data_IF_263092504943
#
_entry.id   IF_263092504943
#
_cell.length_a   1.000
_cell.length_b   1.000
_cell.length_c   1.000
_cell.angle_alpha   90.00
_cell.angle_beta   90.00
_cell.angle_gamma   90.00
#
_symmetry.space_group_name_H-M   'P 1'
#
loop_
_entity.id
_entity.type
_entity.pdbx_description
1 polymer ?
#
# COMPACT_ATOMS: atom_id res chain seq x y z
N UNK A 1 -75.29 -31.98 16.17
CA UNK A 1 -75.02 -33.10 15.15
C UNK A 1 -74.38 -32.41 14.14
N UNK A 2 -73.02 -32.13 13.33
CA UNK A 2 -72.64 -32.26 12.31
C UNK A 2 -71.16 -32.95 12.15
N UNK A 3 -70.31 -33.90 11.78
CA UNK A 3 -69.26 -33.94 11.80
C UNK A 3 -68.68 -33.34 10.19
N UNK A 4 -67.46 -32.88 11.23
CA UNK A 4 -66.43 -31.96 10.23
C UNK A 4 -65.63 -33.44 9.20
N UNK A 5 -65.21 -33.12 8.26
CA UNK A 5 -64.58 -33.51 7.67
C UNK A 5 -63.04 -32.95 7.14
N UNK A 6 -61.78 -33.32 8.07
CA UNK A 6 -60.69 -33.07 7.73
C UNK A 6 -60.34 -33.38 5.69
N UNK A 7 -60.05 -32.50 5.26
CA UNK A 7 -59.53 -32.82 3.80
C UNK A 7 -57.84 -32.27 4.24
N UNK A 8 -56.62 -32.98 4.79
CA UNK A 8 -55.68 -32.76 4.26
C UNK A 8 -54.88 -32.28 3.31
N UNK A 9 -54.40 -31.64 2.44
CA UNK A 9 -53.50 -30.49 2.03
C UNK A 9 -52.07 -30.30 2.58
N UNK A 10 -51.17 -31.22 1.80
CA UNK A 10 -50.22 -31.38 1.86
C UNK A 10 -49.35 -30.62 1.17
N UNK A 11 -49.31 -29.13 1.60
CA UNK A 11 -48.08 -28.42 0.55
C UNK A 11 -46.80 -28.71 0.59
N UNK A 12 -46.01 -29.19 -0.63
CA UNK A 12 -44.63 -29.31 -0.36
C UNK A 12 -43.86 -28.17 -0.33
N UNK A 13 -43.76 -27.48 0.35
CA UNK A 13 -42.57 -26.34 0.33
C UNK A 13 -41.34 -27.10 0.13
N UNK A 14 -41.37 -26.62 -1.30
CA UNK A 14 -39.71 -26.92 -1.61
C UNK A 14 -39.08 -26.08 -1.11
N UNK A 15 -38.25 -26.14 -0.01
CA UNK A 15 -37.13 -25.47 0.43
C UNK A 15 -35.78 -25.62 -1.17
N UNK A 16 -36.17 -24.32 -1.60
CA UNK A 16 -34.78 -24.13 -2.57
C UNK A 16 -33.64 -23.70 -2.01
N UNK A 17 -32.67 -24.38 -0.58
CA UNK A 17 -31.65 -23.76 -0.64
C UNK A 17 -30.54 -23.53 -1.95
N UNK A 18 -30.65 -22.10 -2.11
CA UNK A 18 -29.50 -21.36 -3.09
C UNK A 18 -28.08 -21.38 -1.89
N UNK A 19 -27.72 -22.37 -2.41
CA UNK A 19 -26.17 -22.31 -1.32
C UNK A 19 -25.77 -21.32 -1.86
N UNK A 20 -25.80 -20.28 -1.45
CA UNK A 20 -24.70 -18.73 -1.58
C UNK A 20 -23.27 -19.75 -1.46
N UNK A 21 -22.78 -19.73 -2.10
CA UNK A 21 -21.50 -20.44 -2.19
C UNK A 21 -20.72 -18.75 -1.90
N UNK A 22 -20.59 -18.02 -0.36
CA UNK A 22 -19.45 -17.74 -0.17
C UNK A 22 -18.09 -17.79 -0.56
N UNK A 23 -17.58 -17.20 -1.82
CA UNK A 23 -16.15 -18.01 -1.66
C UNK A 23 -15.75 -17.52 -0.22
N UNK A 24 -15.60 -18.59 0.11
CA UNK A 24 -14.30 -18.35 1.89
C UNK A 24 -13.04 -17.77 1.17
N UNK A 25 -13.21 -16.98 1.52
CA UNK A 25 -11.78 -16.03 1.60
C UNK A 25 -10.28 -17.39 2.12
N UNK A 26 -9.61 -17.91 1.39
CA UNK A 26 -8.64 -18.69 2.69
C UNK A 26 -8.15 -17.79 3.61
N UNK A 27 -7.91 -18.00 4.51
CA UNK A 27 -7.35 -17.18 5.26
C UNK A 27 -5.80 -16.92 4.87
N UNK A 28 -4.94 -15.65 4.84
CA UNK A 28 -3.88 -15.34 4.42
C UNK A 28 -3.12 -16.54 4.72
N UNK A 29 -2.47 -17.13 4.01
CA UNK A 29 -1.13 -18.07 4.05
C UNK A 29 0.12 -16.93 4.91
N UNK A 30 0.68 -17.01 6.09
CA UNK A 30 1.51 -16.44 6.12
C UNK A 30 2.65 -17.74 5.75
N UNK A 31 4.28 -16.87 5.31
CA UNK A 31 5.55 -17.76 4.80
C UNK A 31 6.91 -16.74 4.92
N UNK A 32 8.12 -17.23 5.07
CA UNK A 32 8.93 -16.75 5.32
C UNK A 32 9.93 -16.96 4.00
N UNK A 33 10.74 -15.99 4.02
CA UNK A 33 12.04 -16.47 2.74
C UNK A 33 13.13 -15.30 2.74
N UNK A 34 14.46 -15.97 2.51
CA UNK A 34 15.28 -15.36 3.01
C UNK A 34 15.47 -14.66 1.46
N UNK A 35 15.85 -12.97 2.27
CA UNK A 35 16.03 -12.40 1.45
C UNK A 35 17.07 -10.99 1.99
N UNK A 36 17.98 -11.22 1.29
CA UNK A 36 19.18 -10.24 1.91
C UNK A 36 19.67 -10.17 2.91
N UNK A 37 19.89 -11.76 3.61
CA UNK A 37 20.49 -11.77 5.05
C UNK A 37 19.35 -11.79 5.96
N UNK A 38 17.95 -11.32 5.87
CA UNK A 38 16.86 -11.71 6.40
C UNK A 38 15.93 -12.78 6.66
N UNK A 39 14.66 -13.11 7.16
CA UNK A 39 13.69 -13.67 6.68
C UNK A 39 12.60 -13.09 6.88
N UNK A 40 12.76 -12.82 5.92
CA UNK A 40 11.28 -12.35 5.15
C UNK A 40 10.30 -12.53 5.80
N UNK A 41 8.85 -11.90 6.28
CA UNK A 41 7.99 -12.38 6.37
C UNK A 41 7.02 -11.73 4.97
N UNK A 42 6.09 -12.76 4.85
CA UNK A 42 5.08 -12.33 3.91
C UNK A 42 3.70 -13.32 3.97
N UNK A 43 2.76 -12.65 3.45
CA UNK A 43 1.44 -13.09 3.54
C UNK A 43 0.57 -13.04 1.97
N UNK A 44 0.30 -14.21 1.29
CA UNK A 44 -0.78 -14.40 0.09
C UNK A 44 -1.60 -14.42 -0.06
N UNK A 45 -2.82 -13.51 -0.33
CA UNK A 45 -4.04 -13.96 -0.59
C UNK A 45 -4.79 -13.49 -2.13
N UNK A 46 -5.66 -13.48 -2.07
CA UNK A 46 -6.41 -13.46 -3.62
C UNK A 46 -5.95 -14.37 -4.50
N UNK A 47 -6.12 -14.13 -5.55
CA UNK A 47 -6.20 -14.65 -7.10
C UNK A 47 -6.59 -13.63 -8.07
N UNK A 48 -5.40 -13.85 -9.33
CA UNK A 48 -5.31 -12.77 -10.82
C UNK A 48 -3.72 -12.08 -10.45
N UNK A 49 -3.67 -10.95 -11.34
CA UNK A 49 -2.71 -10.56 -11.08
C UNK A 49 -1.39 -9.93 -10.17
N UNK A 50 -0.26 -10.64 -10.22
CA UNK A 50 0.41 -9.83 -8.83
C UNK A 50 0.38 -8.38 -8.21
N UNK A 51 0.00 -8.59 -6.97
CA UNK A 51 0.38 -6.97 -6.49
C UNK A 51 1.05 -7.14 -5.06
N UNK A 52 2.19 -6.36 -5.26
CA UNK A 52 2.75 -6.48 -3.64
C UNK A 52 2.25 -5.13 -3.09
N UNK A 53 2.17 -5.31 -1.28
CA UNK A 53 1.37 -4.36 -0.89
C UNK A 53 2.61 -4.25 0.50
N UNK A 54 2.72 -3.03 0.38
CA UNK A 54 4.09 -2.23 1.32
C UNK A 54 3.37 -1.11 2.70
N UNK A 55 3.85 -1.48 3.52
CA UNK A 55 3.12 -1.05 4.79
C UNK A 55 3.61 0.32 4.79
N UNK A 56 3.66 1.34 5.99
CA UNK A 56 4.16 2.33 6.69
C UNK A 56 5.22 2.22 7.64
N UNK A 57 5.92 3.11 7.95
CA UNK A 57 7.35 2.90 9.08
C UNK A 57 6.07 2.69 10.50
N UNK A 58 6.79 1.91 10.84
CA UNK A 58 6.15 1.21 12.49
C UNK A 58 4.71 0.65 12.75
N UNK A 59 4.65 0.00 11.81
CA UNK A 59 3.65 -0.60 10.43
C UNK A 59 3.92 -2.50 9.92
N UNK A 60 2.71 -2.99 9.87
CA UNK A 60 2.96 -4.63 9.85
C UNK A 60 1.73 -4.63 8.83
N UNK A 61 1.66 -6.14 8.36
CA UNK A 61 0.51 -5.97 7.38
C UNK A 61 -0.64 -6.20 8.01
N UNK A 62 -1.03 -6.65 9.96
CA UNK A 62 -1.79 -6.28 10.13
C UNK A 62 -2.97 -4.92 10.04
N UNK A 63 -2.10 -4.12 10.51
CA UNK A 63 -1.89 -2.31 10.20
C UNK A 63 -2.76 -2.19 9.07
N UNK A 64 -2.22 -2.62 8.34
CA UNK A 64 -2.79 -1.95 6.89
C UNK A 64 -4.61 -2.47 6.44
N UNK A 65 -4.86 -3.05 7.99
CA UNK A 65 -6.62 -3.21 7.63
C UNK A 65 -7.24 -3.96 6.64
N UNK A 66 -8.39 -2.88 6.17
CA UNK A 66 -9.06 -3.75 5.33
C UNK A 66 -9.09 -3.59 3.56
N UNK A 67 -7.50 -2.90 3.42
CA UNK A 67 -6.94 -2.48 2.45
C UNK A 67 -6.48 -3.80 1.40
N UNK A 68 -5.68 -4.83 2.25
CA UNK A 68 -5.49 -5.89 1.71
C UNK A 68 -6.51 -6.78 1.37
N UNK A 69 -7.48 -6.96 2.19
CA UNK A 69 -8.31 -8.17 2.02
C UNK A 69 -9.75 -8.09 0.70
N UNK A 70 -9.56 -6.49 0.75
CA UNK A 70 -10.33 -5.61 -0.22
C UNK A 70 -9.67 -5.78 -2.06
N UNK A 71 -8.18 -5.32 -2.29
CA UNK A 71 -7.65 -5.63 -3.04
C UNK A 71 -7.21 -7.21 -3.49
N UNK A 72 -7.16 -8.35 -2.68
CA UNK A 72 -6.86 -9.71 -2.42
C UNK A 72 -8.53 -9.93 -3.40
N UNK A 73 -9.95 -9.67 -3.62
CA UNK A 73 -11.19 -9.46 -4.01
C UNK A 73 -10.67 -9.75 -5.87
N UNK A 74 -9.44 -9.22 -6.61
CA UNK A 74 -9.36 -8.78 -7.78
C UNK A 74 -8.02 -8.98 -7.97
N UNK A 75 -6.92 -9.20 -7.05
CA UNK A 75 -5.48 -9.40 -7.32
C UNK A 75 -5.35 -10.52 -6.89
N UNK A 76 -3.69 -11.14 -7.18
CA UNK A 76 -3.16 -12.08 -6.06
C UNK A 76 -2.28 -10.97 -4.99
N UNK A 77 -2.44 -10.58 -3.85
CA UNK A 77 -1.73 -10.03 -3.36
C UNK A 77 -0.76 -10.37 -2.30
N UNK A 78 0.30 -9.96 -2.54
CA UNK A 78 1.52 -10.24 -1.61
C UNK A 78 2.15 -9.32 -0.91
N UNK A 79 1.49 -9.29 0.37
CA UNK A 79 1.81 -7.91 1.56
C UNK A 79 3.21 -8.52 1.86
N UNK A 80 4.19 -7.76 2.38
CA UNK A 80 5.42 -7.64 2.57
C UNK A 80 5.38 -7.43 4.13
N UNK A 81 6.31 -7.73 5.24
CA UNK A 81 6.94 -6.93 6.36
C UNK A 81 8.49 -6.23 5.74
N UNK A 82 8.18 -5.65 6.22
CA UNK A 82 10.22 -4.82 6.11
C UNK A 82 11.33 -5.29 7.34
N UNK A 83 12.32 -5.20 6.70
CA UNK A 83 13.27 -5.59 7.77
C UNK A 83 12.97 -4.52 9.34
N UNK A 84 12.96 -5.81 10.25
CA UNK A 84 12.64 -5.39 11.56
C UNK A 84 11.24 -4.93 12.06
N UNK A 85 10.44 -5.10 10.75
CA UNK A 85 8.72 -5.12 11.12
C UNK A 85 8.00 -6.14 11.30
N UNK A 86 7.46 -6.16 12.09
CA UNK A 86 6.31 -7.53 12.28
C UNK A 86 7.00 -8.23 12.77
N UNK A 87 6.84 -9.65 11.75
CA UNK A 87 7.19 -10.75 11.65
C UNK A 87 9.14 -11.16 10.78
N UNK A 88 9.22 -10.42 10.34
CA UNK A 88 10.27 -10.30 9.62
C UNK A 88 11.85 -9.64 11.03
N UNK A 89 12.89 -10.85 10.35
CA UNK A 89 13.99 -10.59 10.95
C UNK A 89 14.50 -9.15 11.16
N UNK A 90 15.35 -8.31 11.83
CA UNK A 90 15.94 -7.36 11.90
C UNK A 90 17.45 -7.97 11.20
N UNK A 91 18.59 -7.15 10.64
CA UNK A 91 19.95 -7.28 10.06
C UNK A 91 20.49 -6.10 10.80
N UNK A 92 22.10 -6.42 11.05
CA UNK A 92 22.76 -5.26 11.05
C UNK A 92 23.25 -4.15 10.05
N UNK A 93 22.41 -3.72 9.11
CA UNK A 93 22.04 -2.61 8.09
C UNK A 93 21.06 -2.04 8.50
N UNK A 94 21.32 -0.37 7.92
CA UNK A 94 20.46 0.36 8.21
C UNK A 94 19.10 0.36 7.32
N UNK A 95 18.34 0.80 7.65
CA UNK A 95 16.87 0.95 6.91
C UNK A 95 17.00 2.16 6.15
N UNK A 96 17.30 1.81 4.63
CA UNK A 96 17.16 3.30 3.52
C UNK A 96 16.38 2.88 2.46
N UNK A 97 15.76 3.74 1.95
CA UNK A 97 14.60 3.33 0.87
C UNK A 97 15.00 2.21 -0.38
N UNK A 98 16.85 3.15 -0.90
CA UNK A 98 17.36 1.76 -1.64
C UNK A 98 17.16 0.71 -1.34
N UNK A 99 17.87 0.15 -0.10
CA UNK A 99 17.64 -0.84 0.56
C UNK A 99 16.16 -1.72 0.72
N UNK A 100 15.40 -0.78 1.35
CA UNK A 100 14.26 -1.42 0.97
C UNK A 100 13.53 -2.01 -0.14
N UNK A 101 13.77 -1.22 -1.23
CA UNK A 101 13.40 -0.93 -2.99
C UNK A 101 14.25 -2.54 -3.17
N UNK A 102 15.48 -2.45 -3.05
CA UNK A 102 16.35 -3.74 -3.42
C UNK A 102 15.94 -5.23 -2.64
N UNK A 103 15.41 -4.97 -1.61
CA UNK A 103 15.08 -6.07 -0.87
C UNK A 103 13.27 -6.23 -0.98
N UNK A 104 13.13 -5.68 -1.63
CA UNK A 104 11.53 -6.02 -2.77
C UNK A 104 11.54 -6.73 -4.13
N UNK A 105 12.95 -6.25 -4.64
CA UNK A 105 13.18 -6.82 -5.62
C UNK A 105 13.78 -8.36 -5.85
N UNK A 106 14.74 -8.23 -4.71
CA UNK A 106 15.13 -9.85 -4.55
C UNK A 106 13.72 -10.37 -3.68
N UNK A 107 12.75 -10.11 -2.74
CA UNK A 107 11.52 -10.48 -2.52
C UNK A 107 11.22 -11.58 -3.74
N UNK A 108 10.71 -10.46 -4.79
CA UNK A 108 9.58 -11.15 -6.26
C UNK A 108 11.24 -11.69 -7.02
N UNK A 109 12.11 -11.80 -7.13
CA UNK A 109 13.03 -13.07 -7.20
C UNK A 109 12.89 -14.31 -6.88
N UNK A 110 12.96 -14.33 -5.61
CA UNK A 110 12.70 -15.63 -4.83
C UNK A 110 11.66 -16.16 -4.80
N UNK A 111 10.50 -15.40 -5.11
CA UNK A 111 8.90 -15.84 -5.01
C UNK A 111 8.55 -16.07 -6.87
N UNK A 112 9.21 -16.00 -7.31
CA UNK A 112 8.87 -16.32 -8.98
C UNK A 112 8.12 -14.93 -9.50
N UNK A 113 8.23 -13.72 -9.00
CA UNK A 113 7.76 -12.64 -9.68
C UNK A 113 8.51 -11.85 -10.02
N UNK A 114 8.35 -12.15 -11.92
CA UNK A 114 8.89 -11.10 -12.59
C UNK A 114 8.55 -9.62 -12.41
N UNK A 115 7.43 -9.43 -12.43
CA UNK A 115 6.71 -8.24 -12.85
C UNK A 115 4.93 -8.35 -12.07
N UNK A 116 5.28 -7.12 -11.00
CA UNK A 116 3.63 -6.56 -10.40
C UNK A 116 3.14 -5.37 -10.31
N UNK A 117 2.00 -5.19 -9.75
CA UNK A 117 1.41 -4.25 -9.58
C UNK A 117 2.05 -3.92 -8.25
N UNK A 118 2.23 -2.60 -7.86
CA UNK A 118 2.27 -2.11 -5.97
C UNK A 118 1.71 -1.50 -5.65
N UNK A 119 1.10 -1.26 -4.20
CA UNK A 119 0.91 -0.30 -4.08
C UNK A 119 1.51 -0.17 -2.58
N UNK A 120 1.95 1.15 -2.06
CA UNK A 120 2.16 1.47 -0.82
C UNK A 120 1.80 2.64 -0.29
N UNK A 121 2.01 2.39 0.96
CA UNK A 121 1.64 3.75 1.90
C UNK A 121 2.91 4.26 2.66
N UNK A 122 3.50 5.58 2.67
CA UNK A 122 4.43 6.61 3.58
C UNK A 122 5.60 5.90 3.30
N UNK A 123 6.23 5.09 4.29
CA UNK A 123 7.46 4.30 3.80
C UNK A 123 7.60 3.36 2.57
N UNK A 124 6.28 2.54 2.84
CA UNK A 124 6.27 1.55 1.67
C UNK A 124 6.06 2.46 0.69
N UNK A 125 5.48 3.62 0.01
CA UNK A 125 4.98 4.32 -0.91
C UNK A 125 6.39 4.81 -1.34
N UNK A 126 7.22 5.60 -0.52
CA UNK A 126 8.82 6.15 -1.35
C UNK A 126 9.37 4.70 -1.31
N UNK A 127 9.51 3.54 -1.42
CA UNK A 127 10.25 2.15 -1.15
C UNK A 127 9.59 1.44 -2.62
N UNK A 128 8.44 1.78 -2.37
CA UNK A 128 8.11 1.30 -4.07
C UNK A 128 8.09 2.23 -5.46
N UNK A 129 8.24 3.52 -4.60
CA UNK A 129 9.18 4.87 -5.82
C UNK A 129 10.79 4.41 -6.19
N UNK A 130 11.22 3.89 -4.82
CA UNK A 130 12.37 3.87 -5.59
C UNK A 130 12.78 2.52 -6.18
N UNK A 131 11.97 1.43 -5.95
CA UNK A 131 11.56 0.11 -7.16
C UNK A 131 11.06 0.42 -8.61
N UNK A 132 10.97 1.70 -8.66
CA UNK A 132 10.24 2.12 -9.73
C UNK A 132 11.23 2.17 -10.58
N UNK A 133 12.33 3.37 -9.80
CA UNK A 133 13.61 3.98 -10.81
C UNK A 133 14.12 3.06 -9.99
N UNK A 134 14.67 2.05 -9.18
CA UNK A 134 16.18 1.19 -9.51
C UNK A 134 15.86 -0.13 -10.13
N UNK A 135 14.79 -0.60 -10.37
CA UNK A 135 14.39 -2.02 -11.22
C UNK A 135 13.15 -1.36 -11.83
N UNK A 136 13.22 -0.58 -12.91
CA UNK A 136 11.91 -0.62 -14.01
C UNK A 136 11.01 -1.78 -14.63
N UNK A 137 12.57 -3.07 -14.70
CA UNK A 137 11.38 -3.85 -14.93
C UNK A 137 10.43 -5.31 -14.23
N UNK A 138 10.62 -4.35 -12.86
CA UNK A 138 9.77 -5.48 -11.83
C UNK A 138 8.29 -4.27 -11.42
N UNK A 139 8.05 -3.35 -11.57
CA UNK A 139 6.87 -3.08 -11.32
C UNK A 139 5.96 -2.33 -13.04
N UNK A 140 5.05 -2.80 -12.86
CA UNK A 140 3.57 -2.35 -13.76
C UNK A 140 3.31 -1.13 -13.48
N UNK A 141 2.71 -0.74 -12.76
CA UNK A 141 1.89 0.40 -12.04
C UNK A 141 2.33 0.53 -10.29
N UNK A 142 2.73 1.99 -10.08
CA UNK A 142 2.56 2.05 -8.54
C UNK A 142 1.34 2.84 -8.24
N UNK A 143 0.69 2.37 -7.03
CA UNK A 143 -0.46 2.98 -6.65
C UNK A 143 0.42 3.81 -5.09
N UNK A 144 0.84 5.09 -4.98
CA UNK A 144 1.70 5.64 -4.23
C UNK A 144 1.09 6.46 -3.08
N UNK A 145 0.61 6.06 -1.95
CA UNK A 145 -0.19 6.72 -1.13
C UNK A 145 0.82 7.80 -0.06
N UNK A 146 0.82 8.95 0.32
CA UNK A 146 1.57 9.58 1.10
C UNK A 146 2.58 9.72 0.76
N UNK A 147 3.06 9.94 -0.27
CA UNK A 147 4.67 9.68 -0.92
C UNK A 147 5.34 11.07 -0.89
N UNK A 148 6.47 10.95 -0.82
CA UNK A 148 7.11 12.28 -0.91
C UNK A 148 8.26 12.14 -1.82
N UNK A 149 8.88 13.02 -2.95
CA UNK A 149 10.84 12.34 -3.39
C UNK A 149 11.95 13.49 -2.85
N UNK A 150 11.11 14.47 -2.39
CA UNK A 150 12.25 15.29 -1.98
C UNK A 150 11.57 15.99 -0.15
N UNK A 151 12.78 15.97 0.68
CA UNK A 151 12.57 16.61 1.95
C UNK A 151 12.01 17.58 1.80
N UNK A 152 11.49 18.60 1.04
CA UNK A 152 10.90 19.82 0.72
C UNK A 152 9.71 19.87 0.58
N UNK A 153 8.89 18.61 0.43
CA UNK A 153 7.97 17.91 -0.07
C UNK A 153 6.88 17.65 1.67
N UNK A 154 7.80 17.82 2.58
CA UNK A 154 7.35 17.54 3.47
C UNK A 154 6.84 18.90 3.82
N UNK A 155 5.72 18.95 5.01
CA UNK A 155 5.25 20.18 5.41
C UNK A 155 6.02 20.83 6.62
N UNK A 156 6.37 22.61 7.30
CA UNK A 156 7.32 22.92 7.50
C UNK A 156 7.33 22.16 9.07
N UNK A 157 5.83 21.63 9.84
CA UNK A 157 5.98 21.44 11.01
C UNK A 157 6.69 20.05 11.34
N UNK A 158 6.55 19.31 10.09
CA UNK A 158 7.02 18.10 10.61
C UNK A 158 8.61 17.75 9.90
N UNK A 159 8.93 18.66 9.16
CA UNK A 159 10.07 19.07 9.04
C UNK A 159 10.67 19.58 10.42
N UNK A 160 10.38 20.48 10.48
CA UNK A 160 11.16 20.91 12.27
C UNK A 160 10.77 19.81 13.63
N UNK A 161 9.91 18.52 13.52
CA UNK A 161 9.49 17.60 14.05
C UNK A 161 11.00 16.50 14.01
N UNK A 162 11.37 16.21 13.13
CA UNK A 162 12.09 14.89 12.38
C UNK A 162 13.28 15.15 13.84
N UNK A 163 13.91 16.21 13.60
CA UNK A 163 15.36 16.79 14.72
C UNK A 163 14.89 16.80 15.87
N UNK A 164 13.64 16.37 16.22
CA UNK A 164 13.06 15.91 17.85
C UNK A 164 13.19 14.86 18.22
N UNK A 165 12.83 13.77 17.20
CA UNK A 165 12.52 12.36 17.19
C UNK A 165 13.37 11.95 18.33
N UNK A 166 12.71 10.81 19.51
CA UNK A 166 14.10 10.38 20.15
C UNK A 166 12.99 8.78 19.93
N UNK A 167 13.68 7.83 20.73
CA UNK A 167 13.52 6.36 20.70
C UNK A 167 12.21 6.43 21.80
N UNK A 168 12.53 7.07 23.17
CA UNK A 168 11.44 7.18 24.15
C UNK A 168 10.03 7.76 23.40
N UNK A 169 9.85 8.59 22.61
CA UNK A 169 8.59 8.96 22.15
C UNK A 169 7.74 8.25 21.65
N UNK A 170 8.73 7.14 20.79
CA UNK A 170 8.12 5.80 19.60
C UNK A 170 7.14 5.07 20.92
N UNK A 171 8.33 4.67 22.15
CA UNK A 171 8.65 3.65 23.10
C UNK A 171 7.29 3.34 23.85
N UNK A 172 6.92 4.69 24.19
CA UNK A 172 5.63 5.59 24.71
C UNK A 172 4.35 4.70 24.08
N UNK A 173 4.44 5.03 22.96
CA UNK A 173 3.25 4.80 22.29
C UNK A 173 2.77 3.72 22.21
N UNK A 174 1.13 3.29 21.78
CA UNK A 174 0.34 2.23 22.01
C UNK A 174 1.02 1.16 20.67
N UNK A 175 1.68 1.48 19.67
CA UNK A 175 2.37 0.95 18.55
C UNK A 175 3.59 0.18 19.20
N UNK A 176 4.15 0.42 20.26
CA UNK A 176 5.03 -0.44 21.13
C UNK A 176 5.15 -1.67 21.21
N UNK A 177 3.37 -2.12 21.78
CA UNK A 177 3.12 -2.85 22.75
C UNK A 177 2.76 -4.21 21.41
N UNK A 178 2.11 -3.42 20.16
CA UNK A 178 1.20 -3.70 19.26
C UNK A 178 2.47 -4.73 18.60
N UNK A 179 3.96 -4.22 18.12
CA UNK A 179 5.08 -4.62 18.22
C UNK A 179 5.23 -5.90 18.88
N UNK A 180 5.28 -5.94 19.87
CA UNK A 180 5.80 -7.36 21.00
C UNK A 180 4.76 -8.21 20.70
N UNK A 181 3.40 -8.02 20.16
CA UNK A 181 2.41 -9.58 19.92
C UNK A 181 2.95 -10.13 18.47
N UNK A 182 3.76 -9.14 17.29
CA UNK A 182 3.97 -10.24 16.10
C UNK A 182 5.54 -9.82 16.19
N UNK A 183 6.56 -9.13 16.57
CA UNK A 183 7.59 -9.14 16.27
C UNK A 183 8.56 -10.55 16.28
N UNK A 184 9.10 -10.67 15.28
CA UNK A 184 10.59 -12.14 15.44
C UNK A 184 11.25 -11.57 16.97
N UNK A 185 11.45 -10.23 16.66
CA UNK A 185 11.98 -9.98 18.04
C UNK A 185 11.32 -9.14 19.18
N UNK A 186 10.77 -9.57 20.29
CA UNK A 186 9.72 -8.27 21.03
C UNK A 186 10.60 -7.62 21.77
N UNK A 187 11.54 -7.80 21.76
CA UNK A 187 12.88 -6.40 22.55
C UNK A 187 13.30 -5.86 20.98
N UNK A 188 13.05 -5.94 20.11
CA UNK A 188 13.13 -4.88 18.67
C UNK A 188 13.08 -3.83 18.89
N UNK A 189 11.72 -3.45 19.21
CA UNK A 189 11.72 -2.01 18.89
C UNK A 189 12.28 -0.66 19.14
N UNK A 190 13.13 -0.46 20.49
CA UNK A 190 13.89 0.36 20.39
C UNK A 190 14.79 0.64 19.48
N UNK A 191 15.26 -0.89 18.86
CA UNK A 191 16.60 -0.64 17.57
C UNK A 191 16.05 -0.05 16.11
N UNK A 192 14.52 -1.02 16.00
CA UNK A 192 13.59 -0.68 14.82
C UNK A 192 13.53 1.28 14.99
N UNK A 193 12.80 1.41 16.19
CA UNK A 193 12.95 2.97 15.94
C UNK A 193 14.29 3.84 15.67
N UNK A 194 15.14 3.52 16.38
CA UNK A 194 16.32 3.93 16.10
C UNK A 194 16.90 4.06 14.62
N UNK A 195 16.60 3.18 14.00
CA UNK A 195 16.82 2.79 12.52
C UNK A 195 16.01 3.77 11.48
N UNK A 196 14.62 4.05 12.18
CA UNK A 196 13.55 4.57 11.32
C UNK A 196 13.84 6.45 11.39
N UNK A 197 14.25 6.33 12.25
CA UNK A 197 14.35 8.02 12.78
C UNK A 197 16.09 8.42 12.08
N UNK A 198 16.04 7.53 12.00
CA UNK A 198 18.03 7.88 10.90
C UNK A 198 17.34 7.89 9.43
N UNK A 199 16.32 6.91 8.90
CA UNK A 199 15.84 7.15 7.72
C UNK A 199 14.99 8.22 7.23
N UNK A 200 14.18 8.76 8.30
CA UNK A 200 13.25 10.33 8.01
C UNK A 200 14.66 11.38 8.00
N UNK A 201 15.64 11.25 8.62
CA UNK A 201 17.40 11.90 7.97
C UNK A 201 17.61 11.96 7.00
N UNK A 202 17.43 10.70 6.24
CA UNK A 202 18.40 10.59 4.71
C UNK A 202 17.83 11.66 3.89
N UNK A 203 18.91 12.25 3.11
CA UNK A 203 18.94 12.98 2.19
C UNK A 203 17.94 12.43 1.03
N UNK A 204 16.90 13.13 0.79
CA UNK A 204 15.96 12.71 -0.33
C UNK A 204 15.59 13.77 -1.25
N UNK A 205 16.04 13.12 -2.84
CA UNK A 205 16.58 14.32 -3.81
C UNK A 205 16.11 13.34 -5.27
N UNK A 206 14.98 13.30 -4.99
CA UNK A 206 14.76 12.19 -6.34
C UNK A 206 14.30 12.52 -7.27
N UNK A 207 14.43 14.37 -7.36
CA UNK A 207 13.58 14.67 -8.54
C UNK A 207 13.77 14.22 -10.05
N UNK A 208 15.38 14.26 -10.34
CA UNK A 208 16.00 13.68 -11.41
C UNK A 208 15.53 12.47 -12.16
N UNK A 209 15.55 11.25 -11.18
CA UNK A 209 15.49 10.23 -11.06
C UNK A 209 13.58 10.19 -11.47
N UNK A 210 12.93 10.54 -11.04
CA UNK A 210 11.17 10.68 -11.05
C UNK A 210 10.99 10.77 -12.77
N UNK A 211 11.82 12.30 -12.99
CA UNK A 211 11.60 13.18 -14.09
C UNK A 211 11.80 11.68 -15.67
N UNK A 212 12.49 10.52 -15.13
CA UNK A 212 12.80 9.88 -16.47
C UNK A 212 12.22 8.65 -15.69
N UNK A 213 11.36 8.68 -14.80
CA UNK A 213 10.39 7.59 -14.76
C UNK A 213 9.14 7.08 -16.11
N UNK A 214 9.49 6.04 -16.26
CA UNK A 214 8.13 5.37 -16.75
C UNK A 214 6.68 4.63 -16.82
N UNK A 215 7.11 4.16 -15.30
CA UNK A 215 6.21 3.74 -14.39
C UNK A 215 4.84 4.78 -14.28
N UNK A 216 4.00 4.42 -14.76
CA UNK A 216 2.77 4.72 -14.34
C UNK A 216 2.39 4.96 -12.89
N UNK A 217 2.44 6.24 -12.32
CA UNK A 217 1.78 6.61 -10.85
C UNK A 217 0.66 6.69 -10.23
N UNK A 218 0.07 6.59 -9.63
CA UNK A 218 -1.39 7.01 -8.83
C UNK A 218 -0.53 7.40 -7.46
N UNK A 219 -0.84 8.71 -7.63
CA UNK A 219 -0.22 9.39 -6.80
C UNK A 219 -1.50 9.87 -5.82
N UNK A 220 -1.46 9.53 -4.63
CA UNK A 220 -2.95 9.35 -3.18
C UNK A 220 -2.35 10.47 -2.29
N UNK A 221 -2.75 11.43 -1.60
CA UNK A 221 -2.29 12.37 -0.57
C UNK A 221 -3.40 12.90 0.01
N UNK A 222 -3.85 12.63 1.60
CA UNK A 222 -4.38 13.43 2.05
C UNK A 222 -4.41 15.38 1.60
N UNK A 223 -5.61 15.61 2.15
CA UNK A 223 -5.22 17.46 2.05
C UNK A 223 -5.07 17.70 3.27
N UNK A 224 -4.88 17.08 4.43
CA UNK A 224 -4.10 17.54 5.43
C UNK A 224 -3.05 16.52 6.06
N UNK A 225 -2.01 15.86 4.81
CA UNK A 225 -1.34 15.08 4.97
C UNK A 225 0.28 15.54 5.27
N UNK A 226 0.88 14.92 6.07
CA UNK A 226 2.97 15.42 6.05
C UNK A 226 3.54 15.96 4.87
N UNK A 227 2.96 15.39 3.63
CA UNK A 227 3.42 16.03 2.28
C UNK A 227 2.73 17.24 1.73
N UNK A 228 3.05 18.00 1.23
CA UNK A 228 2.57 19.68 1.28
C UNK A 228 1.81 19.05 -0.20
N UNK A 229 0.15 19.95 -0.57
CA UNK A 229 -0.19 19.54 -1.72
C UNK A 229 0.49 19.85 -3.07
N UNK A 230 1.56 20.98 -2.81
CA UNK A 230 2.42 21.23 -3.85
C UNK A 230 3.08 20.31 -4.19
N UNK A 231 3.72 20.08 -3.23
CA UNK A 231 4.87 18.57 -3.54
C UNK A 231 3.97 17.51 -4.58
N UNK A 232 3.01 17.33 -4.01
CA UNK A 232 1.98 15.98 -4.98
C UNK A 232 1.62 16.37 -5.95
N UNK A 233 0.96 17.96 -6.26
CA UNK A 233 1.37 18.48 -7.22
C UNK A 233 2.21 18.27 -8.20
N UNK A 234 3.44 19.00 -7.90
CA UNK A 234 4.71 19.03 -8.42
C UNK A 234 5.11 17.66 -9.16
N UNK A 235 5.37 16.75 -8.38
CA UNK A 235 5.00 14.88 -8.39
C UNK A 235 4.48 14.88 -9.84
N UNK A 236 3.28 15.30 -9.33
CA UNK A 236 2.23 14.53 -10.75
C UNK A 236 2.48 15.93 -12.17
N UNK A 237 3.36 16.83 -12.27
CA UNK A 237 3.46 17.32 -13.41
C UNK A 237 4.87 16.93 -13.68
N UNK A 238 6.00 16.55 -12.92
CA UNK A 238 7.08 15.76 -13.43
C UNK A 238 6.90 14.40 -14.06
N UNK A 239 5.98 13.51 -13.50
CA UNK A 239 5.31 12.52 -14.61
C UNK A 239 3.90 12.92 -15.58
N UNK A 240 4.23 14.06 -16.35
CA UNK A 240 3.54 14.56 -17.48
C UNK A 240 2.04 15.29 -17.01
N UNK A 241 1.80 15.16 -16.26
CA UNK A 241 0.77 15.44 -15.76
C UNK A 241 0.15 16.91 -15.60
N UNK A 242 -1.27 17.22 -15.29
CA UNK A 242 -1.70 19.26 -15.74
C UNK A 242 -1.68 19.52 -16.88
N UNK A 243 -2.20 18.02 -18.14
CA UNK A 243 -2.57 18.87 -19.30
C UNK A 243 -4.09 18.82 -19.13
N UNK A 244 -3.99 19.62 -20.24
CA UNK A 244 -5.97 19.98 -20.63
C UNK A 244 -6.37 18.26 -21.34
N UNK A 245 -6.94 17.53 -21.00
CA UNK A 245 -7.65 16.59 -21.43
C UNK A 245 -9.20 17.36 -22.74
N UNK A 246 -9.58 16.73 -23.22
CA UNK A 246 -10.72 17.13 -23.85
C UNK A 246 -9.93 17.58 -25.49
N UNK A 247 -8.80 18.11 -25.36
CA UNK A 247 -8.77 18.95 -26.76
C UNK A 247 -7.72 18.28 -28.09
N UNK A 248 -8.29 16.76 -28.17
CA UNK A 248 -7.51 15.29 -28.40
C UNK A 248 -5.75 15.01 -28.46
N UNK A 249 -5.38 15.82 -26.93
CA UNK A 249 -4.04 15.51 -26.10
C UNK A 249 -4.50 13.89 -25.45
N UNK A 250 -3.69 12.98 -25.59
CA UNK A 250 -3.99 11.89 -24.49
C UNK A 250 -3.69 12.47 -23.25
N UNK A 251 -4.49 12.05 -22.23
CA UNK A 251 -4.38 11.99 -21.20
C UNK A 251 -2.84 11.50 -20.56
N UNK A 252 -2.45 11.86 -19.58
CA UNK A 252 -0.98 11.23 -18.85
C UNK A 252 -1.41 9.71 -18.18
N UNK A 253 -0.32 9.07 -18.15
CA UNK A 253 -0.53 8.22 -17.73
C UNK A 253 -0.59 7.82 -15.84
N UNK A 254 0.23 8.73 -15.28
CA UNK A 254 0.25 8.88 -14.11
C UNK A 254 -1.38 10.14 -13.36
N UNK A 255 -1.72 9.55 -12.49
CA UNK A 255 -2.84 10.13 -12.11
C UNK A 255 -2.63 10.87 -10.81
N UNK A 256 -3.31 11.76 -10.26
CA UNK A 256 -3.36 12.18 -8.95
C UNK A 256 -4.59 12.41 -8.28
N UNK A 257 -4.75 11.50 -6.86
CA UNK A 257 -6.15 11.78 -6.35
C UNK A 257 -5.86 12.42 -4.76
N UNK A 258 -6.39 13.20 -4.47
CA UNK A 258 -6.25 14.20 -2.86
C UNK A 258 -7.54 14.02 -2.11
N UNK A 259 -7.59 13.41 -1.32
CA UNK A 259 -8.81 12.86 -0.06
C UNK A 259 -9.11 13.76 0.81
N UNK A 260 -10.22 14.61 0.80
CA UNK A 260 -10.67 15.26 1.63
C UNK A 260 -10.79 15.37 3.13
N UNK A 261 -9.92 16.23 3.93
CA UNK A 261 -10.43 16.32 5.74
C UNK A 261 -9.70 14.87 6.00
N UNK A 262 -8.18 14.32 5.59
CA UNK A 262 -7.87 13.24 5.80
C UNK A 262 -6.44 14.02 5.94
N UNK A 263 -5.83 13.26 6.93
CA UNK A 263 -4.84 13.32 7.55
C UNK A 263 -3.56 12.30 7.46
N UNK A 264 -2.69 12.22 7.47
CA UNK A 264 -1.71 11.06 6.85
C UNK A 264 -1.77 9.68 7.24
N UNK A 265 -2.34 9.72 8.77
CA UNK A 265 -2.96 8.78 9.52
C UNK A 265 -3.84 8.29 8.93
N UNK A 266 -5.20 8.73 8.41
CA UNK A 266 -6.17 8.36 8.32
C UNK A 266 -6.37 8.30 6.67
N UNK A 267 -5.25 8.12 6.19
CA UNK A 267 -5.91 7.98 4.44
C UNK A 267 -5.48 6.12 4.32
N UNK A 268 -4.76 5.46 4.71
CA UNK A 268 -5.23 3.90 5.06
C UNK A 268 -6.61 3.81 5.84
N UNK A 269 -7.40 4.67 6.23
CA UNK A 269 -8.76 4.46 6.75
C UNK A 269 -9.44 4.80 5.80
N UNK A 270 -9.66 5.14 4.64
CA UNK A 270 -10.61 5.54 3.58
C UNK A 270 -10.74 4.75 2.83
N UNK A 271 -11.14 3.43 2.75
CA UNK A 271 -10.79 2.02 2.11
C UNK A 271 -11.21 2.26 0.81
N UNK A 272 -12.75 2.56 1.29
CA UNK A 272 -13.86 3.09 -0.02
C UNK A 272 -13.29 3.62 -1.44
N UNK A 273 -12.96 5.14 -0.53
CA UNK A 273 -12.42 5.93 -1.57
C UNK A 273 -10.87 5.85 -2.17
N UNK A 274 -10.09 4.62 -1.40
CA UNK A 274 -8.52 4.38 -2.01
C UNK A 274 -9.15 3.33 -3.16
N UNK A 275 -9.75 2.54 -3.03
CA UNK A 275 -10.64 1.40 -3.82
C UNK A 275 -11.01 2.45 -5.22
N UNK A 276 -11.78 3.42 -4.36
CA UNK A 276 -12.57 4.17 -6.03
C UNK A 276 -11.46 4.69 -6.93
N UNK A 277 -10.37 4.60 -6.15
CA UNK A 277 -8.86 5.54 -7.25
C UNK A 277 -8.26 4.24 -7.32
N UNK A 278 -7.80 3.23 -6.84
CA UNK A 278 -6.61 2.21 -7.56
C UNK A 278 -6.94 1.45 -8.19
N UNK A 279 -8.37 0.98 -7.96
CA UNK A 279 -8.93 -0.43 -8.77
C UNK A 279 -9.13 -0.14 -10.36
N UNK A 280 -9.44 1.63 -10.44
CA UNK A 280 -9.66 1.79 -12.07
C UNK A 280 -8.47 1.87 -12.29
N UNK A 281 -7.53 2.64 -11.41
CA UNK A 281 -5.69 2.69 -12.33
C UNK A 281 -5.26 1.92 -12.93
N UNK A 282 -5.29 0.38 -11.39
CA UNK A 282 -4.06 -1.08 -11.91
C UNK A 282 -5.56 -1.36 -12.74
N UNK A 283 -6.35 -1.38 -13.04
CA UNK A 283 -7.03 -1.85 -14.36
C UNK A 283 -6.82 -1.62 -15.86
N UNK A 284 -6.07 0.09 -16.00
CA UNK A 284 -5.96 0.62 -16.45
C UNK A 284 -7.10 1.73 -17.16
N UNK A 285 -8.45 1.76 -16.42
CA UNK A 285 -9.81 2.27 -17.10
C UNK A 285 -9.39 4.13 -17.49
N UNK A 286 -9.64 4.68 -18.21
CA UNK A 286 -9.74 5.99 -18.26
C UNK A 286 -11.25 6.31 -18.84
N UNK A 287 -11.72 7.24 -17.71
CA UNK A 287 -13.11 7.97 -18.32
C UNK A 287 -13.00 8.29 -19.62
N UNK A 288 -13.97 7.99 -20.48
CA UNK A 288 -14.54 8.86 -21.72
C UNK A 288 -14.62 10.15 -21.16
N UNK A 289 -14.37 10.83 -22.12
CA UNK A 289 -14.98 12.31 -22.24
C UNK A 289 -15.79 12.71 -23.44
N UNK A 290 -16.89 13.30 -22.89
CA UNK A 290 -18.25 13.49 -23.73
C UNK A 290 -18.13 13.75 -25.36
N UNK A 291 -16.65 13.67 -25.88
CA UNK A 291 -16.39 13.70 -27.29
C UNK A 291 -15.45 12.74 -27.91
N UNK A 292 -15.35 11.95 -26.48
CA UNK A 292 -15.05 10.55 -27.47
C UNK A 292 -15.96 9.45 -27.15
N UNK A 293 -16.96 9.21 -27.28
CA UNK A 293 -18.26 8.67 -27.49
C UNK A 293 -18.07 7.81 -28.84
#
# INVERSE_FOLDING_TARGET
MFRAILTALASAAAIVLTASAALAQSEPKGERVEVNGMQMYYEVSGEGDPLIVLHGAYMNIPSMGAIIPTLAKTHKVYAIEFQGHGRTTDIDRPITYPNLADDVAAFMDKVGIEKADVFGYSMGAAAGLQLAIRHPGKVNKLAAASVAYDLKGWQPDFQAFIPQMTVEMFTSMPMAEDYKTLAADPNGFPKLVEKLIQLEKEPMAWEADVKTLKTPLLIIAGDADVSTLEHNVALFRLLGGGVMGDMGKPLPQSRLAILPATSHTAVISQVDLLMGFIEPFLKGETPKGFFEQ
#
